data_IF_974920411051
#
_entry.id   IF_974920411051
#
_cell.length_a   1.000
_cell.length_b   1.000
_cell.length_c   1.000
_cell.angle_alpha   90.00
_cell.angle_beta   90.00
_cell.angle_gamma   90.00
#
_symmetry.space_group_name_H-M   'P 1'
#
loop_
_entity.id
_entity.type
_entity.pdbx_description
1 polymer ?
#
# COMPACT_ATOMS: atom_id res chain seq x y z
N UNK A 1 -22.25 -18.19 23.85
CA UNK A 1 -21.81 -18.06 22.43
C UNK A 1 -20.58 -16.85 22.17
N UNK A 2 -19.85 -17.20 21.03
CA UNK A 2 -18.94 -16.30 21.23
C UNK A 2 -19.29 -14.98 19.91
N UNK A 3 -19.45 -13.33 20.34
CA UNK A 3 -19.82 -12.54 19.43
C UNK A 3 -19.21 -12.37 18.72
N UNK A 4 -19.60 -12.39 17.17
CA UNK A 4 -18.95 -12.07 15.81
C UNK A 4 -19.67 -10.89 15.50
N UNK A 5 -19.39 -10.15 14.68
CA UNK A 5 -19.30 -8.93 13.80
C UNK A 5 -20.39 -8.93 13.02
N UNK A 6 -21.93 -8.34 12.73
CA UNK A 6 -22.82 -8.71 11.80
C UNK A 6 -21.97 -8.08 10.34
N UNK A 7 -21.00 -7.31 10.66
CA UNK A 7 -20.53 -6.41 9.19
C UNK A 7 -19.11 -7.16 8.79
N UNK A 8 -18.63 -7.45 9.54
CA UNK A 8 -17.01 -8.03 9.36
C UNK A 8 -16.48 -9.15 10.10
N UNK A 9 -15.28 -10.00 9.60
CA UNK A 9 -14.77 -11.34 9.99
C UNK A 9 -13.95 -11.12 11.26
N UNK A 10 -14.64 -9.80 12.44
CA UNK A 10 -14.10 -9.75 13.61
C UNK A 10 -14.62 -10.42 14.59
N UNK A 11 -14.30 -10.44 15.47
CA UNK A 11 -14.77 -11.35 17.04
C UNK A 11 -14.25 -10.57 18.34
N UNK A 12 -14.90 -11.76 19.53
CA UNK A 12 -14.25 -10.98 20.64
C UNK A 12 -12.74 -11.93 21.22
N UNK A 13 -12.68 -12.82 20.53
CA UNK A 13 -11.11 -13.38 20.56
C UNK A 13 -10.17 -12.36 20.30
N UNK A 14 -10.01 -11.31 19.51
CA UNK A 14 -9.24 -10.32 19.57
C UNK A 14 -9.29 -9.52 20.61
N UNK A 15 -8.21 -10.15 21.39
CA UNK A 15 -7.69 -9.60 22.71
C UNK A 15 -6.94 -8.78 22.74
N UNK A 16 -6.17 -7.92 23.09
CA UNK A 16 -4.64 -7.43 22.48
C UNK A 16 -4.35 -7.47 21.26
N UNK A 17 -5.12 -7.64 20.25
CA UNK A 17 -4.41 -7.68 18.82
C UNK A 17 -3.90 -6.04 18.12
N UNK A 18 -3.06 -6.70 17.38
CA UNK A 18 -2.20 -5.30 16.29
C UNK A 18 -3.57 -4.75 15.24
N UNK A 19 -4.36 -3.78 15.70
CA UNK A 19 -5.74 -3.19 15.10
C UNK A 19 -4.96 -1.85 14.62
N UNK A 20 -5.63 -1.72 13.51
CA UNK A 20 -5.49 -0.51 12.26
C UNK A 20 -6.42 0.77 13.13
N UNK A 21 -6.09 0.85 14.16
CA UNK A 21 -6.37 2.22 14.45
C UNK A 21 -6.24 3.80 14.51
N UNK A 22 -5.13 3.46 13.87
CA UNK A 22 -4.59 5.41 13.10
C UNK A 22 -4.66 5.35 11.67
N UNK A 23 -5.25 4.36 11.12
CA UNK A 23 -5.24 4.13 9.44
C UNK A 23 -4.31 4.14 8.69
N UNK A 24 -3.28 2.94 8.69
CA UNK A 24 -2.09 2.91 8.25
C UNK A 24 -1.04 3.40 8.74
N UNK A 25 -0.69 4.34 9.54
CA UNK A 25 0.31 5.12 9.74
C UNK A 25 1.47 4.18 11.28
N UNK A 26 0.35 3.57 11.76
CA UNK A 26 0.67 2.52 13.32
C UNK A 26 -0.39 1.80 13.20
N UNK A 27 -0.02 0.11 13.55
CA UNK A 27 -1.02 -0.43 14.34
C UNK A 27 -0.76 -0.45 15.57
N UNK A 28 -2.20 -0.15 16.68
CA UNK A 28 -2.15 -0.16 18.16
C UNK A 28 -2.29 -1.67 18.47
N UNK A 29 -2.02 -1.61 19.47
CA UNK A 29 -2.76 -2.99 20.07
C UNK A 29 -4.11 -2.41 20.60
N UNK A 30 -5.31 -3.20 20.59
CA UNK A 30 -6.75 -2.64 20.79
C UNK A 30 -7.25 -4.47 21.35
N UNK A 31 -8.35 -4.26 21.48
CA UNK A 31 -9.32 -5.53 21.77
C UNK A 31 -11.00 -5.00 20.53
N UNK A 32 -11.41 -6.23 20.32
CA UNK A 32 -12.38 -6.31 19.47
C UNK A 32 -13.79 -6.27 20.73
N UNK A 33 -14.59 -5.13 20.79
CA UNK A 33 -15.93 -5.35 21.34
C UNK A 33 -16.92 -4.99 20.57
N UNK A 34 -17.84 -6.58 20.92
CA UNK A 34 -19.13 -6.27 20.13
C UNK A 34 -20.22 -5.92 20.70
N UNK A 35 -21.14 -4.44 20.42
CA UNK A 35 -22.21 -4.10 20.87
C UNK A 35 -23.71 -4.65 21.61
N UNK A 36 -24.68 -4.19 21.68
CA UNK A 36 -25.79 -4.85 21.57
C UNK A 36 -26.28 -5.27 20.08
N UNK A 37 -25.89 -3.88 19.18
CA UNK A 37 -26.40 -3.91 17.83
C UNK A 37 -25.57 -5.41 16.78
N UNK A 38 -24.85 -5.93 17.84
CA UNK A 38 -23.60 -7.22 17.03
C UNK A 38 -22.67 -6.04 15.87
N UNK A 39 -22.55 -5.10 16.13
CA UNK A 39 -21.40 -4.30 15.85
C UNK A 39 -19.70 -4.42 16.34
N UNK A 40 -18.50 -4.66 16.03
CA UNK A 40 -17.52 -3.97 16.74
C UNK A 40 -17.28 -3.01 16.57
N UNK A 41 -16.48 -2.64 17.67
CA UNK A 41 -15.98 -0.96 17.67
C UNK A 41 -14.88 -0.59 16.41
N UNK A 42 -14.94 -1.30 15.86
CA UNK A 42 -14.13 -0.71 14.61
C UNK A 42 -15.34 -0.38 13.00
N UNK A 43 -16.46 -1.17 13.08
CA UNK A 43 -17.50 -1.16 12.39
C UNK A 43 -18.39 -0.03 12.81
N UNK A 44 -18.41 -0.11 14.38
CA UNK A 44 -19.38 1.36 14.50
C UNK A 44 -18.41 2.67 14.42
N UNK A 45 -17.04 3.15 14.34
CA UNK A 45 -16.48 3.85 14.26
C UNK A 45 -17.04 4.25 12.16
N UNK A 46 -16.45 3.09 11.93
CA UNK A 46 -16.80 3.35 10.19
C UNK A 46 -17.92 3.74 10.09
N UNK A 47 -19.15 3.08 10.77
CA UNK A 47 -20.75 4.00 10.85
C UNK A 47 -21.15 5.76 10.57
N UNK A 48 -19.89 5.77 11.92
CA UNK A 48 -19.99 7.51 11.96
C UNK A 48 -19.27 7.92 11.07
N UNK A 49 -18.04 7.57 10.60
CA UNK A 49 -17.40 8.64 9.38
C UNK A 49 -17.73 8.03 8.40
N UNK A 50 -18.74 6.67 7.90
CA UNK A 50 -19.52 6.89 6.53
C UNK A 50 -19.81 7.69 5.84
N UNK A 51 -20.51 8.56 6.50
CA UNK A 51 -21.31 10.13 5.88
C UNK A 51 -20.50 10.73 5.09
N UNK A 52 -19.98 11.08 6.06
CA UNK A 52 -18.62 12.20 5.87
C UNK A 52 -17.26 11.66 4.66
N UNK A 53 -17.06 10.63 5.09
CA UNK A 53 -16.06 10.16 4.03
C UNK A 53 -16.74 9.71 2.70
N UNK A 54 -18.15 9.47 2.49
CA UNK A 54 -18.45 9.24 1.32
C UNK A 54 -18.88 10.84 0.71
N UNK A 55 -19.10 11.79 1.01
CA UNK A 55 -19.56 13.06 1.09
C UNK A 55 -18.04 13.41 0.77
N UNK A 56 -17.14 13.41 1.19
CA UNK A 56 -15.80 13.82 0.60
C UNK A 56 -15.73 13.22 -0.86
N UNK A 57 -15.84 11.80 -1.13
CA UNK A 57 -16.09 11.22 -2.37
C UNK A 57 -16.36 12.25 -3.50
N UNK A 58 -18.22 12.41 -2.97
CA UNK A 58 -18.64 12.91 -4.06
C UNK A 58 -18.18 14.43 -4.70
N UNK A 59 -17.42 15.17 -3.54
CA UNK A 59 -17.21 16.50 -3.62
C UNK A 59 -15.48 16.03 -4.91
N UNK A 60 -14.89 15.16 -4.35
CA UNK A 60 -13.55 14.40 -5.14
C UNK A 60 -14.56 14.15 -6.91
N UNK A 61 -15.55 13.65 -6.79
CA UNK A 61 -16.10 13.12 -7.58
C UNK A 61 -16.42 14.49 -9.01
N UNK A 62 -17.13 15.71 -8.40
CA UNK A 62 -17.29 16.63 -8.90
C UNK A 62 -16.86 17.52 -9.22
N UNK A 63 -15.62 17.98 -8.60
CA UNK A 63 -14.22 18.24 -8.87
C UNK A 63 -13.30 18.00 -10.20
N UNK A 64 -13.53 16.72 -9.98
CA UNK A 64 -12.31 15.63 -10.97
C UNK A 64 -12.07 16.39 -12.24
N UNK A 65 -12.97 16.28 -13.07
CA UNK A 65 -13.15 17.04 -13.97
C UNK A 65 -12.42 17.92 -14.39
N UNK A 66 -12.94 18.96 -13.69
CA UNK A 66 -12.12 20.70 -13.57
C UNK A 66 -10.43 20.10 -13.19
N UNK A 67 -10.52 19.31 -12.14
CA UNK A 67 -9.37 19.61 -11.51
C UNK A 67 -8.44 18.96 -12.51
N UNK A 68 -8.51 17.93 -13.78
CA UNK A 68 -8.02 17.70 -14.65
C UNK A 68 -7.82 18.40 -15.59
N UNK A 69 -8.66 19.28 -15.94
CA UNK A 69 -8.72 20.16 -17.07
C UNK A 69 -7.95 21.39 -16.86
N UNK A 70 -7.67 22.18 -15.29
CA UNK A 70 -6.92 22.95 -14.93
C UNK A 70 -5.53 22.68 -14.60
N UNK A 71 -5.00 21.27 -14.72
CA UNK A 71 -3.81 20.81 -14.40
C UNK A 71 -3.39 19.90 -15.70
N UNK A 72 -3.71 20.30 -16.66
CA UNK A 72 -3.13 19.81 -18.22
C UNK A 72 -1.47 20.26 -18.13
N UNK A 73 -0.94 20.04 -18.96
CA UNK A 73 0.36 19.74 -19.30
C UNK A 73 0.62 20.05 -21.36
N UNK A 74 1.52 20.82 -21.47
CA UNK A 74 1.76 20.39 -22.96
C UNK A 74 2.08 19.37 -23.56
N UNK A 75 2.77 18.24 -22.60
CA UNK A 75 2.96 16.97 -23.54
C UNK A 75 2.35 16.04 -22.44
N UNK A 76 1.93 15.96 -20.95
CA UNK A 76 1.31 15.29 -20.04
C UNK A 76 -0.07 15.70 -19.43
N UNK A 77 -1.19 15.27 -19.93
CA UNK A 77 -2.37 15.07 -18.81
C UNK A 77 -1.75 14.89 -17.45
N UNK A 78 -1.26 13.81 -17.09
CA UNK A 78 -1.12 13.05 -15.96
C UNK A 78 0.16 11.96 -15.86
N UNK A 79 0.71 11.91 -14.40
CA UNK A 79 1.16 10.70 -14.47
C UNK A 79 0.69 9.97 -13.77
N UNK A 80 0.54 8.53 -14.50
CA UNK A 80 -0.28 7.48 -13.64
C UNK A 80 0.78 6.34 -12.64
N UNK A 81 0.54 5.71 -11.90
CA UNK A 81 1.40 5.52 -10.56
C UNK A 81 0.93 3.69 -11.67
N UNK A 82 1.66 3.23 -12.41
CA UNK A 82 1.55 1.73 -13.06
C UNK A 82 2.45 0.77 -11.81
N UNK A 83 1.47 0.04 -11.23
CA UNK A 83 2.35 -1.23 -10.72
C UNK A 83 2.48 -2.66 -11.55
N UNK A 84 1.26 -2.56 -12.04
CA UNK A 84 0.84 -3.97 -12.72
C UNK A 84 -0.15 -4.92 -12.01
N UNK A 85 -0.58 -4.30 -10.75
CA UNK A 85 -1.59 -4.94 -9.83
C UNK A 85 -3.28 -4.43 -10.31
N UNK A 86 -4.09 -5.09 -9.95
CA UNK A 86 -5.01 -4.79 -10.54
C UNK A 86 -5.48 -3.47 -10.42
N UNK A 87 -5.53 -2.65 -9.27
CA UNK A 87 -5.89 -1.16 -8.71
C UNK A 87 -5.19 0.30 -9.99
N UNK A 88 -3.78 -0.25 -10.07
CA UNK A 88 -3.02 0.50 -10.96
C UNK A 88 -3.25 0.16 -12.71
N UNK A 89 -3.78 -1.04 -12.16
CA UNK A 89 -4.11 -1.31 -14.04
C UNK A 89 -5.27 -1.26 -14.44
N UNK A 90 -6.18 -0.63 -13.75
CA UNK A 90 -7.86 -0.47 -13.91
C UNK A 90 -7.70 1.53 -13.74
N UNK A 91 -6.69 2.08 -13.10
CA UNK A 91 -6.87 2.81 -12.90
C UNK A 91 -6.18 3.46 -14.29
N UNK A 92 -5.26 3.39 -15.35
CA UNK A 92 -4.78 3.63 -16.16
C UNK A 92 -6.03 3.70 -17.39
N UNK A 93 -6.25 2.77 -16.98
CA UNK A 93 -7.07 1.98 -18.69
C UNK A 93 -8.69 3.21 -17.94
N UNK A 94 -8.87 3.59 -17.21
CA UNK A 94 -9.99 4.61 -16.46
C UNK A 94 -9.01 6.03 -17.16
N UNK A 95 -8.09 6.47 -16.53
CA UNK A 95 -7.68 7.30 -17.05
C UNK A 95 -7.49 7.88 -18.53
N UNK A 96 -7.13 6.53 -19.16
CA UNK A 96 -7.07 6.76 -20.74
C UNK A 96 -8.49 6.70 -20.97
N UNK A 97 -9.16 5.90 -21.02
CA UNK A 97 -10.44 5.56 -22.37
C UNK A 97 -11.84 6.37 -21.62
N UNK A 98 -11.79 6.55 -20.11
CA UNK A 98 -13.14 7.46 -19.63
C UNK A 98 -12.64 9.15 -19.46
N UNK A 99 -11.63 8.71 -19.33
CA UNK A 99 -10.82 10.88 -19.19
C UNK A 99 -10.15 11.03 -20.07
N UNK A 100 -9.96 10.12 -21.39
CA UNK A 100 -9.33 10.66 -22.33
C UNK A 100 -8.15 11.62 -22.38
N UNK A 101 -7.53 11.09 -21.19
CA UNK A 101 -6.15 11.79 -20.79
C UNK A 101 -5.09 11.61 -21.58
N UNK A 102 -3.78 12.33 -21.82
CA UNK A 102 -2.98 11.70 -22.32
C UNK A 102 -2.09 11.49 -21.19
N UNK A 103 -1.41 10.30 -20.88
CA UNK A 103 -0.98 9.62 -19.74
C UNK A 103 0.70 9.59 -19.88
N UNK A 104 1.66 9.86 -19.14
CA UNK A 104 2.81 9.12 -18.97
C UNK A 104 2.78 7.84 -18.24
N UNK A 105 2.62 6.73 -18.32
CA UNK A 105 2.71 5.78 -17.30
C UNK A 105 4.12 5.44 -16.56
N UNK A 106 3.67 5.43 -15.49
CA UNK A 106 5.27 5.61 -14.74
C UNK A 106 5.32 3.94 -13.45
N UNK A 107 6.38 3.29 -13.97
CA UNK A 107 6.34 2.08 -13.03
C UNK A 107 7.99 2.22 -12.02
N UNK A 108 7.85 1.95 -10.92
CA UNK A 108 8.95 1.82 -10.27
C UNK A 108 9.32 0.23 -10.14
N UNK A 109 10.37 -0.07 -11.11
CA UNK A 109 11.20 -1.44 -10.53
C UNK A 109 11.71 -1.51 -9.25
N UNK A 110 11.03 -2.31 -8.14
CA UNK A 110 12.19 -2.60 -7.12
C UNK A 110 12.64 -4.02 -7.09
N UNK A 111 12.32 -4.77 -8.66
CA UNK A 111 13.16 -5.58 -9.02
C UNK A 111 12.97 -7.54 -8.35
N UNK A 112 11.48 -7.19 -7.79
CA UNK A 112 10.59 -7.78 -6.73
C UNK A 112 9.17 -8.22 -7.69
N UNK A 113 8.79 -7.93 -8.91
CA UNK A 113 7.45 -8.04 -9.76
C UNK A 113 7.53 -9.18 -9.81
N UNK A 114 6.32 -10.21 -9.81
CA UNK A 114 6.21 -11.55 -10.66
C UNK A 114 5.64 -11.19 -11.96
N UNK A 115 6.07 -12.08 -12.68
CA UNK A 115 6.07 -12.60 -14.32
C UNK A 115 4.86 -12.53 -15.05
N UNK A 116 3.75 -12.63 -14.45
CA UNK A 116 2.22 -11.82 -14.48
C UNK A 116 2.52 -10.63 -14.25
N UNK A 117 2.67 -9.93 -13.27
CA UNK A 117 3.09 -8.44 -13.23
C UNK A 117 3.19 -8.10 -14.17
N UNK A 118 4.46 -8.05 -14.76
CA UNK A 118 5.31 -7.77 -15.79
C UNK A 118 4.43 -7.77 -17.11
N UNK A 119 3.78 -9.00 -17.55
CA UNK A 119 2.82 -9.14 -18.63
C UNK A 119 1.76 -8.18 -18.42
N UNK A 120 1.53 -7.91 -17.54
CA UNK A 120 -0.06 -7.14 -17.23
C UNK A 120 0.45 -5.81 -17.55
N UNK A 121 1.55 -5.50 -17.18
CA UNK A 121 1.54 -4.16 -17.88
C UNK A 121 2.53 -3.53 -19.21
N UNK A 122 3.08 -4.66 -19.54
CA UNK A 122 3.08 -4.89 -21.27
C UNK A 122 2.01 -4.40 -22.36
N UNK A 123 1.11 -5.65 -21.53
CA UNK A 123 -0.77 -5.52 -22.31
C UNK A 123 -1.00 -4.18 -21.90
N UNK A 124 -1.37 -3.85 -20.92
CA UNK A 124 -2.05 -2.40 -20.61
C UNK A 124 -1.37 -1.23 -21.59
N UNK A 125 -0.41 -1.20 -21.38
CA UNK A 125 0.41 -0.03 -22.04
C UNK A 125 0.44 -0.09 -23.79
N UNK A 126 0.48 -1.60 -24.27
CA UNK A 126 0.24 -1.83 -25.46
C UNK A 126 -1.15 -1.30 -26.11
N UNK A 127 -1.91 -1.96 -25.40
CA UNK A 127 -3.10 -1.86 -25.60
C UNK A 127 -4.03 -0.41 -25.79
N UNK A 128 -3.12 0.23 -24.81
CA UNK A 128 -3.81 1.58 -24.47
C UNK A 128 -2.90 3.13 -25.41
N UNK A 129 -1.80 2.17 -26.00
CA UNK A 129 -1.11 3.18 -26.69
C UNK A 129 -0.26 4.14 -25.68
N UNK A 130 -0.33 3.87 -24.50
CA UNK A 130 0.22 4.59 -23.50
C UNK A 130 1.76 5.05 -23.90
N UNK A 131 2.46 6.20 -23.37
CA UNK A 131 3.80 5.80 -22.66
C UNK A 131 4.15 5.53 -21.81
N UNK A 132 5.41 4.57 -21.27
CA UNK A 132 5.73 3.73 -20.51
C UNK A 132 7.01 4.34 -19.67
N UNK A 133 7.24 4.91 -18.82
CA UNK A 133 8.38 4.80 -18.22
C UNK A 133 9.35 4.38 -16.98
N UNK A 134 9.64 3.26 -17.00
CA UNK A 134 10.10 2.55 -15.87
C UNK A 134 11.23 3.14 -15.19
N UNK A 135 10.95 3.32 -13.58
CA UNK A 135 12.68 3.38 -12.92
C UNK A 135 13.11 2.31 -12.13
N UNK A 136 13.85 1.47 -12.33
CA UNK A 136 14.12 0.52 -12.29
C UNK A 136 15.66 0.92 -10.79
N UNK A 137 15.08 0.25 -9.33
CA UNK A 137 15.79 0.29 -8.21
C UNK A 137 17.13 -0.55 -8.82
N UNK A 138 18.56 -0.32 -9.04
CA UNK A 138 19.81 -1.60 -8.27
C UNK A 138 19.65 -2.97 -7.63
N UNK A 139 19.22 -3.89 -8.38
CA UNK A 139 19.27 -4.85 -7.67
C UNK A 139 20.19 -5.17 -6.43
N UNK A 140 21.38 -4.97 -6.40
CA UNK A 140 22.39 -4.56 -4.95
C UNK A 140 21.55 -3.65 -4.03
N UNK A 141 21.13 -2.98 -4.31
CA UNK A 141 20.44 -2.08 -3.39
C UNK A 141 18.94 -2.80 -3.14
N UNK A 142 17.86 -3.08 -3.72
CA UNK A 142 16.58 -3.60 -3.46
C UNK A 142 16.76 -5.13 -2.37
N UNK A 143 18.07 -5.57 -2.74
CA UNK A 143 18.31 -7.29 -2.21
C UNK A 143 18.16 -6.55 -0.60
N UNK A 144 19.59 -5.48 -0.37
CA UNK A 144 20.09 -4.93 0.84
C UNK A 144 18.50 -5.08 1.48
N UNK A 145 17.76 -3.92 0.99
CA UNK A 145 16.88 -3.43 1.56
C UNK A 145 15.81 -4.38 2.59
N UNK A 146 15.34 -5.24 1.22
CA UNK A 146 14.49 -6.54 1.31
C UNK A 146 14.80 -6.95 2.13
N UNK A 147 15.84 -7.88 2.30
CA UNK A 147 16.58 -8.96 2.62
C UNK A 147 16.52 -8.39 4.62
N UNK A 148 16.73 -6.89 4.71
CA UNK A 148 16.98 -6.22 6.44
C UNK A 148 15.30 -6.54 6.70
N UNK A 149 14.44 -6.03 5.64
CA UNK A 149 13.17 -5.76 5.95
C UNK A 149 12.31 -6.99 6.28
N UNK A 150 12.46 -8.16 5.32
CA UNK A 150 12.01 -9.51 6.01
C UNK A 150 12.29 -9.90 7.29
N UNK A 151 14.02 -9.47 7.50
CA UNK A 151 14.31 -10.13 8.57
C UNK A 151 13.88 -9.19 9.96
N UNK A 152 13.35 -7.80 9.89
CA UNK A 152 13.38 -7.44 10.61
C UNK A 152 11.31 -7.89 11.09
N UNK A 153 10.75 -8.21 10.32
CA UNK A 153 9.35 -8.22 10.44
C UNK A 153 8.65 -7.03 9.72
N UNK A 154 9.06 -6.42 8.74
CA UNK A 154 8.70 -4.87 8.42
C UNK A 154 8.89 -5.12 6.51
N UNK A 155 8.28 -5.76 6.04
CA UNK A 155 9.15 -5.97 4.17
C UNK A 155 8.80 -4.70 3.65
N UNK A 156 7.80 -4.06 3.89
CA UNK A 156 6.72 -3.13 2.94
C UNK A 156 7.31 -1.33 3.04
N UNK A 157 7.33 -1.36 5.07
CA UNK A 157 7.41 0.55 5.20
C UNK A 157 8.65 0.40 4.62
N UNK A 158 9.82 0.85 3.92
CA UNK A 158 11.15 1.31 3.88
C UNK A 158 10.69 1.96 2.40
N UNK A 159 10.08 0.52 1.39
CA UNK A 159 9.36 1.06 0.43
C UNK A 159 8.52 1.96 0.09
N UNK A 160 7.47 2.08 0.87
CA UNK A 160 5.94 2.77 0.29
C UNK A 160 6.19 4.20 1.04
N UNK A 161 6.78 3.90 2.11
CA UNK A 161 7.57 5.99 2.98
C UNK A 161 8.99 6.27 2.42
N UNK A 162 9.92 5.76 2.11
CA UNK A 162 11.49 6.55 1.80
C UNK A 162 11.93 6.06 0.74
N UNK A 163 11.32 5.45 -0.44
CA UNK A 163 11.67 4.88 -1.74
C UNK A 163 10.62 5.66 -2.75
N UNK A 164 9.59 5.15 -2.65
CA UNK A 164 8.51 5.12 -3.73
C UNK A 164 8.14 6.55 -3.98
N UNK A 165 7.67 7.24 -2.56
CA UNK A 165 6.91 8.67 -3.01
C UNK A 165 8.24 9.55 -3.22
N UNK A 166 9.10 9.65 -2.94
CA UNK A 166 10.24 10.58 -3.49
C UNK A 166 10.62 10.47 -4.78
N UNK A 167 10.59 9.38 -5.37
CA UNK A 167 10.88 8.68 -6.70
C UNK A 167 9.69 9.63 -7.72
N UNK A 168 8.42 8.57 -6.99
CA UNK A 168 7.29 9.25 -7.89
C UNK A 168 7.45 11.17 -8.10
N UNK A 169 7.73 11.73 -6.94
CA UNK A 169 7.39 12.83 -6.60
C UNK A 169 8.74 13.71 -8.11
N UNK A 170 9.45 13.05 -7.68
CA UNK A 170 11.24 13.35 -8.85
C UNK A 170 10.58 13.25 -10.69
N UNK A 171 9.79 11.63 -10.45
CA UNK A 171 9.68 11.60 -11.84
C UNK A 171 8.43 12.82 -12.44
N UNK A 172 7.71 13.19 -11.47
CA UNK A 172 6.33 14.11 -12.14
C UNK A 172 7.11 15.34 -12.09
N UNK A 173 8.60 15.85 -11.27
CA UNK A 173 8.84 17.45 -11.37
C UNK A 173 9.71 17.04 -12.56
N UNK A 174 10.36 15.98 -13.31
CA UNK A 174 11.29 16.07 -14.19
C UNK A 174 10.40 16.44 -15.71
N UNK A 175 9.19 15.52 -15.89
CA UNK A 175 8.29 15.53 -16.92
C UNK A 175 7.64 16.68 -16.92
N UNK A 176 7.48 17.57 -15.89
CA UNK A 176 6.87 19.57 -15.47
C UNK A 176 5.02 18.78 -15.46
N UNK A 177 4.99 17.36 -15.10
CA UNK A 177 3.69 17.22 -14.67
C UNK A 177 2.85 17.67 -13.53
N UNK A 178 1.69 18.14 -13.23
CA UNK A 178 1.03 18.50 -12.09
C UNK A 178 0.48 17.42 -11.64
N UNK A 179 -0.07 16.65 -12.27
CA UNK A 179 -1.53 15.20 -11.50
C UNK A 179 -0.61 14.33 -11.76
N UNK A 180 -1.00 13.62 -10.52
CA UNK A 180 -0.47 12.54 -10.65
C UNK A 180 -1.61 11.75 -9.68
N UNK A 181 -1.73 10.42 -10.69
CA UNK A 181 -2.96 9.18 -10.50
C UNK A 181 -2.12 8.33 -10.23
N UNK A 182 -2.99 8.28 -8.95
CA UNK A 182 -2.48 6.56 -7.84
C UNK A 182 -3.78 5.77 -7.97
N UNK A 183 -3.62 4.12 -8.03
CA UNK A 183 -4.74 2.90 -8.11
C UNK A 183 -4.29 2.51 -6.74
N UNK A 184 -4.76 3.64 -6.02
CA UNK A 184 -5.19 3.42 -4.20
C UNK A 184 -6.96 3.28 -4.32
N UNK A 185 -6.88 1.93 -3.54
CA UNK A 185 -8.40 1.54 -3.64
C UNK A 185 -9.23 2.56 -2.14
N UNK A 186 -10.67 2.40 -1.96
CA UNK A 186 -11.59 2.34 -1.31
C UNK A 186 -10.98 2.34 -0.09
N UNK A 187 -10.69 1.16 0.56
CA UNK A 187 -10.18 0.79 1.97
C UNK A 187 -8.71 1.27 2.07
N UNK A 188 -7.92 1.49 1.35
CA UNK A 188 -7.26 1.96 1.52
C UNK A 188 -7.15 3.81 1.52
N UNK A 189 -7.88 4.05 1.11
CA UNK A 189 -8.24 5.68 1.06
C UNK A 189 -8.99 5.87 2.26
N UNK A 190 -9.68 5.31 2.54
CA UNK A 190 -10.48 5.36 4.54
C UNK A 190 -9.59 5.01 5.17
N UNK A 191 -8.37 3.70 5.32
CA UNK A 191 -7.51 3.71 6.23
C UNK A 191 -6.53 4.58 5.91
N UNK A 192 -5.72 4.88 5.45
CA UNK A 192 -4.67 5.13 4.86
C UNK A 192 -4.31 7.33 5.22
N UNK A 193 -5.55 7.38 4.41
CA UNK A 193 -5.36 9.01 4.40
C UNK A 193 -7.12 9.41 5.15
N UNK A 194 -8.37 9.22 5.04
CA UNK A 194 -9.16 9.45 5.70
C UNK A 194 -8.96 9.26 7.79
N UNK A 195 -9.03 8.37 8.13
CA UNK A 195 -9.08 8.20 9.60
C UNK A 195 -7.91 8.95 10.14
N UNK A 196 -6.84 9.27 9.64
CA UNK A 196 -5.37 10.10 9.77
C UNK A 196 -5.86 11.56 9.34
N UNK A 197 -6.99 11.92 8.81
CA UNK A 197 -6.72 12.87 8.10
C UNK A 197 -6.51 14.42 8.61
N UNK A 198 -6.92 14.01 10.27
CA UNK A 198 -6.33 15.22 11.17
C UNK A 198 -4.57 15.77 10.74
N UNK A 199 -3.86 14.22 10.76
CA UNK A 199 -2.23 14.52 10.92
C UNK A 199 -1.93 14.42 9.68
N UNK A 200 -2.98 14.59 8.31
CA UNK A 200 -2.37 14.92 6.98
C UNK A 200 -2.83 16.55 6.76
N UNK A 201 -3.73 16.86 7.62
CA UNK A 201 -4.64 18.04 7.51
C UNK A 201 -3.12 19.06 8.13
N UNK A 202 -2.83 18.20 9.35
CA UNK A 202 -1.38 19.33 10.07
C UNK A 202 -0.13 18.95 9.40
N UNK A 203 0.33 18.33 8.63
CA UNK A 203 1.68 17.90 7.93
C UNK A 203 1.58 18.33 6.57
N UNK A 204 0.45 18.53 5.69
CA UNK A 204 0.51 18.47 4.31
C UNK A 204 -0.58 19.76 3.90
N UNK A 205 -1.55 20.19 4.83
CA UNK A 205 -2.87 20.71 4.67
C UNK A 205 -3.51 19.46 3.35
N UNK A 206 -3.43 18.44 3.52
CA UNK A 206 -4.71 17.60 3.00
C UNK A 206 -6.15 17.97 3.40
N UNK A 207 -7.21 18.60 2.85
CA UNK A 207 -8.33 18.25 3.32
C UNK A 207 -9.57 17.20 2.68
N UNK A 208 -9.22 16.77 1.69
CA UNK A 208 -10.07 15.76 1.35
C UNK A 208 -8.90 14.49 0.64
N UNK A 209 -9.62 13.62 1.08
CA UNK A 209 -8.17 12.17 0.89
C UNK A 209 -8.69 11.57 -0.21
N UNK A 210 -9.44 11.98 -1.91
CA UNK A 210 -8.85 11.60 -2.71
C UNK A 210 -8.32 12.81 -3.68
N UNK A 211 -8.66 13.89 -3.32
CA UNK A 211 -7.72 14.92 -4.86
C UNK A 211 -7.52 15.63 -3.20
N UNK A 212 -5.68 15.66 -4.05
CA UNK A 212 -5.24 16.81 -2.49
C UNK A 212 -3.94 17.16 -3.28
N UNK A 213 -3.68 18.28 -2.73
CA UNK A 213 -2.27 18.78 -3.32
C UNK A 213 -1.40 19.05 -1.57
N UNK A 214 0.01 18.11 -1.80
CA UNK A 214 0.71 18.64 -0.63
C UNK A 214 1.25 20.59 -0.83
N UNK A 215 0.61 21.57 0.62
CA UNK A 215 1.26 22.61 0.54
C UNK A 215 2.21 23.34 0.91
N UNK A 216 2.46 22.72 1.91
CA UNK A 216 3.26 22.65 3.23
C UNK A 216 4.95 22.18 2.58
N UNK A 217 6.01 22.93 1.96
CA UNK A 217 7.14 22.39 2.07
C UNK A 217 8.09 21.97 3.78
N UNK A 218 8.26 20.52 3.85
CA UNK A 218 9.15 20.41 4.61
C UNK A 218 10.19 20.22 4.10
N UNK A 219 11.59 20.43 3.90
CA UNK A 219 13.10 20.18 3.72
C UNK A 219 13.92 19.07 3.78
N UNK A 220 13.45 18.43 5.53
CA UNK A 220 13.66 17.58 6.28
C UNK A 220 13.06 16.20 6.39
N UNK A 221 11.72 16.58 5.83
CA UNK A 221 10.71 15.68 5.47
C UNK A 221 11.36 13.86 6.02
N UNK A 222 11.90 13.70 4.50
CA UNK A 222 12.12 12.42 4.60
C UNK A 222 13.65 12.22 5.87
N UNK A 223 14.69 13.13 6.23
CA UNK A 223 15.29 12.49 7.41
C UNK A 223 14.84 12.30 8.49
N UNK A 224 13.32 12.96 9.13
CA UNK A 224 12.82 13.30 9.80
C UNK A 224 11.82 11.61 9.73
N UNK A 225 11.14 10.90 8.80
CA UNK A 225 10.52 9.83 8.61
C UNK A 225 11.37 9.09 8.58
N UNK A 226 12.97 8.90 7.95
CA UNK A 226 13.98 7.82 8.79
C UNK A 226 14.08 7.80 10.00
N UNK A 227 14.25 9.04 10.50
CA UNK A 227 14.55 8.82 12.06
C UNK A 227 13.35 7.91 12.90
N UNK A 228 12.27 8.48 12.39
CA UNK A 228 10.61 8.21 12.82
C UNK A 228 11.04 6.68 13.24
N UNK A 229 10.88 5.60 11.71
CA UNK A 229 10.84 4.70 11.28
C UNK A 229 11.96 4.16 12.41
N UNK A 230 13.13 4.18 12.11
CA UNK A 230 14.38 3.72 13.15
C UNK A 230 13.83 3.72 14.51
N UNK A 231 13.33 4.90 15.19
CA UNK A 231 13.14 4.37 16.53
C UNK A 231 11.86 3.66 17.02
N UNK A 232 10.74 3.51 15.63
CA UNK A 232 9.50 3.03 15.73
C UNK A 232 10.08 1.42 16.26
N UNK A 233 11.04 0.78 14.77
CA UNK A 233 11.70 -0.42 14.68
C UNK A 233 12.53 -0.41 15.95
N UNK A 234 13.23 -0.09 16.16
CA UNK A 234 14.41 0.09 17.76
C UNK A 234 13.37 -0.46 18.89
N UNK A 235 12.35 0.41 18.96
CA UNK A 235 11.32 0.16 20.15
C UNK A 235 10.89 -1.50 20.22
N UNK A 236 10.92 -2.10 19.02
CA UNK A 236 9.93 -3.10 19.15
C UNK A 236 10.61 -4.23 19.04
N UNK A 237 12.16 -4.20 18.85
CA UNK A 237 13.49 -5.25 18.75
C UNK A 237 13.95 -5.36 19.90
N UNK A 238 13.92 -6.87 20.47
CA UNK A 238 15.04 -6.93 21.48
C UNK A 238 16.41 -6.26 21.16
N UNK A 239 16.46 -6.50 22.99
CA UNK A 239 17.98 -5.40 23.01
C UNK A 239 19.22 -6.11 22.74
N UNK A 240 18.81 -6.84 22.64
CA UNK A 240 20.22 -8.01 21.70
C UNK A 240 20.90 -7.80 20.31
N UNK A 241 19.77 -7.14 19.54
CA UNK A 241 19.33 -7.11 18.66
C UNK A 241 19.61 -5.70 18.31
N UNK A 242 19.19 -4.65 18.56
CA UNK A 242 19.28 -3.11 18.52
C UNK A 242 20.34 -3.05 17.95
N UNK A 243 21.35 -2.71 18.27
CA UNK A 243 22.46 -1.98 17.57
C UNK A 243 23.01 -2.66 16.56
N UNK A 244 22.99 -4.05 16.27
CA UNK A 244 22.60 -4.47 14.84
C UNK A 244 22.32 -3.99 13.72
N UNK A 245 20.46 -3.91 13.94
CA UNK A 245 19.67 -3.35 13.10
C UNK A 245 19.59 -1.77 13.12
N UNK A 246 20.07 -1.19 14.33
CA UNK A 246 20.21 0.10 13.89
C UNK A 246 21.46 0.54 13.02
N UNK A 247 22.36 -0.17 13.12
CA UNK A 247 23.63 -0.10 12.15
C UNK A 247 23.37 -0.20 11.05
N UNK A 248 22.27 -0.97 10.38
CA UNK A 248 22.19 -1.81 9.31
C UNK A 248 21.07 -0.67 8.78
N UNK A 249 20.18 -0.37 9.48
CA UNK A 249 19.17 0.27 9.17
C UNK A 249 19.94 1.88 8.39
N UNK A 250 20.72 2.51 9.27
CA UNK A 250 21.38 3.75 8.91
C UNK A 250 22.49 3.80 7.61
N UNK A 251 23.20 2.11 7.55
CA UNK A 251 23.52 2.44 6.19
C UNK A 251 22.00 2.00 5.39
N UNK A 252 21.40 0.95 5.16
CA UNK A 252 20.08 1.44 4.40
C UNK A 252 19.52 2.90 4.28
N UNK A 253 19.70 3.73 5.02
CA UNK A 253 18.96 5.14 5.22
C UNK A 253 19.82 6.18 4.12
N UNK A 254 21.24 5.36 4.40
CA UNK A 254 22.55 6.58 3.71
C UNK A 254 22.66 5.96 2.36
N UNK A 255 22.26 4.79 1.79
CA UNK A 255 21.85 4.81 0.42
C UNK A 255 20.83 4.64 -0.36
N UNK A 256 19.29 4.55 0.46
CA UNK A 256 18.13 5.36 -0.51
C UNK A 256 18.19 6.99 0.00
N UNK A 257 18.67 7.81 0.33
CA UNK A 257 19.29 9.03 0.59
C UNK A 257 18.87 9.50 -1.10
N UNK A 258 19.59 8.90 -1.86
CA UNK A 258 19.91 9.47 -2.98
C UNK A 258 18.52 9.85 -3.82
N UNK A 259 17.52 8.81 -3.31
CA UNK A 259 16.11 8.60 -4.00
C UNK A 259 15.57 10.27 -3.30
N UNK A 260 15.81 10.79 -2.40
CA UNK A 260 14.89 11.73 -2.10
C UNK A 260 15.12 13.27 -2.70
N UNK A 261 14.10 13.63 -2.71
CA UNK A 261 13.80 15.09 -3.50
C UNK A 261 15.00 16.04 -2.17
N UNK A 262 15.81 16.89 -3.46
CA UNK A 262 16.27 17.89 -2.60
C UNK A 262 15.44 18.94 -2.31
N UNK A 263 15.95 19.82 -1.09
CA UNK A 263 15.13 21.08 -0.88
C UNK A 263 14.21 21.70 -1.84
N UNK A 264 15.32 22.23 -2.70
CA UNK A 264 14.80 23.28 -4.30
C UNK A 264 13.67 22.22 -4.83
N UNK A 265 13.44 20.94 -5.26
CA UNK A 265 12.84 19.78 -5.82
C UNK A 265 11.44 20.26 -4.99
N UNK A 266 11.57 19.99 -3.28
CA UNK A 266 10.54 20.29 -2.59
C UNK A 266 9.56 21.12 -2.50
N UNK A 267 10.60 22.22 -2.45
CA UNK A 267 9.71 23.54 -2.74
C UNK A 267 9.05 23.66 -3.91
N UNK A 268 9.49 23.37 -4.90
CA UNK A 268 9.08 23.18 -6.46
C UNK A 268 7.86 22.50 -6.36
N UNK A 269 7.75 21.27 -5.88
CA UNK A 269 6.56 20.01 -5.78
C UNK A 269 5.35 20.37 -5.12
N UNK A 270 5.99 21.19 -4.03
CA UNK A 270 4.80 21.78 -3.41
C UNK A 270 3.65 22.81 -4.05
N UNK A 271 4.38 23.84 -5.23
CA UNK A 271 3.81 24.71 -5.93
C UNK A 271 2.96 23.97 -6.64
N UNK A 272 2.74 22.80 -7.42
CA UNK A 272 2.61 22.14 -8.87
C UNK A 272 2.45 21.08 -8.27
N UNK A 273 1.90 20.48 -7.42
CA UNK A 273 1.33 19.08 -7.16
C UNK A 273 -0.28 18.49 -7.26
N UNK A 274 -1.24 17.63 -8.14
CA UNK A 274 -2.22 17.20 -7.60
C UNK A 274 -2.21 15.80 -7.23
N UNK A 275 -2.58 15.08 -6.39
CA UNK A 275 -2.47 13.73 -6.23
C UNK A 275 -4.31 13.40 -5.92
N UNK A 276 -4.77 12.33 -7.20
CA UNK A 276 -5.81 11.79 -7.38
C UNK A 276 -5.79 10.04 -6.69
N UNK A 277 -6.46 9.82 -6.33
CA UNK A 277 -7.19 8.62 -5.90
C UNK A 277 -7.84 8.35 -7.23
N UNK A 278 -8.12 7.68 -7.83
CA UNK A 278 -8.81 8.02 -9.24
C UNK A 278 -10.07 6.62 -9.13
N UNK A 279 -8.86 5.66 -8.54
CA UNK A 279 -9.44 4.02 -8.28
C UNK A 279 -10.83 3.90 -7.07
N UNK A 280 -10.18 4.71 -6.09
CA UNK A 280 -10.72 5.15 -4.66
C UNK A 280 -12.71 6.04 -5.30
N UNK A 281 -12.18 6.64 -6.21
CA UNK A 281 -13.57 7.47 -6.64
C UNK A 281 -14.16 6.86 -7.52
N UNK A 282 -13.52 5.88 -8.31
CA UNK A 282 -14.73 5.36 -9.50
C UNK A 282 -14.75 4.12 -9.65
N UNK A 283 -13.96 3.63 -8.73
CA UNK A 283 -14.03 1.92 -8.51
C UNK A 283 -15.30 1.61 -7.12
N UNK A 284 -16.14 1.16 -6.88
CA UNK A 284 -17.16 0.76 -5.18
C UNK A 284 -17.54 -0.18 -5.62
N UNK A 285 -16.79 -1.34 -6.22
CA UNK A 285 -17.32 -2.74 -6.58
C UNK A 285 -16.15 -3.30 -7.28
N UNK A 286 -15.52 -4.66 -6.43
CA UNK A 286 -14.37 -5.39 -7.38
C UNK A 286 -15.10 -6.25 -7.94
N UNK A 287 -15.88 -6.72 -8.74
CA UNK A 287 -16.61 -7.52 -9.68
C UNK A 287 -16.60 -6.81 -10.85
N UNK A 288 -17.27 -5.17 -10.99
CA UNK A 288 -16.96 -4.34 -11.86
C UNK A 288 -15.64 -4.24 -12.54
N UNK A 289 -14.50 -4.20 -11.34
CA UNK A 289 -13.04 -4.32 -11.69
C UNK A 289 -12.22 -5.31 -12.26
N UNK A 290 -12.33 -6.50 -11.90
CA UNK A 290 -12.51 -7.49 -12.13
C UNK A 290 -13.05 -7.89 -14.06
N UNK A 291 -14.15 -7.60 -14.32
CA UNK A 291 -14.85 -7.51 -15.41
C UNK A 291 -14.02 -7.02 -16.40
N UNK A 292 -13.59 -5.73 -16.34
CA UNK A 292 -13.24 -4.94 -16.93
C UNK A 292 -11.01 -5.07 -17.30
N UNK A 293 -10.98 -5.32 -16.22
CA UNK A 293 -10.00 -6.35 -16.44
C UNK A 293 -9.41 -7.55 -17.61
N UNK A 294 -10.68 -8.66 -17.42
CA UNK A 294 -10.62 -9.67 -18.15
C UNK A 294 -10.15 -9.49 -19.71
N UNK A 295 -11.17 -7.71 -20.09
CA UNK A 295 -11.37 -7.48 -21.60
C UNK A 295 -9.63 -6.97 -22.13
N UNK A 296 -9.12 -6.45 -21.01
CA UNK A 296 -7.03 -6.07 -21.24
C UNK A 296 -6.51 -7.36 -21.15
N UNK A 297 -7.12 -8.85 -20.85
CA UNK A 297 -6.16 -10.02 -20.51
C UNK A 297 -5.40 -10.24 -19.37
N UNK A 298 -5.50 -9.67 -18.70
CA UNK A 298 -4.85 -9.53 -17.05
C UNK A 298 -4.90 -10.91 -16.20
N UNK A 299 -3.50 -10.97 -15.97
CA UNK A 299 -3.24 -12.05 -15.22
C UNK A 299 -3.26 -11.89 -13.60
N UNK A 300 -4.08 -12.27 -12.27
CA UNK A 300 -3.72 -12.76 -10.93
C UNK A 300 -2.42 -13.14 -11.14
N UNK A 301 -1.64 -12.33 -10.17
CA UNK A 301 -0.15 -13.24 -9.69
C UNK A 301 -0.25 -14.32 -8.63
N UNK A 302 0.53 -15.63 -8.88
CA UNK A 302 0.20 -17.00 -8.54
C UNK A 302 0.45 -16.64 -6.86
N UNK A 303 1.37 -15.95 -6.67
CA UNK A 303 2.14 -15.99 -4.93
C UNK A 303 1.38 -15.85 -3.89
N UNK A 304 0.39 -15.37 -3.96
CA UNK A 304 -0.30 -15.13 -3.17
C UNK A 304 -1.37 -15.44 -2.89
N UNK A 305 -1.91 -16.03 -1.40
CA UNK A 305 -2.62 -16.41 -0.91
C UNK A 305 -4.09 -16.07 -1.29
N UNK A 306 -4.03 -14.78 -0.49
CA UNK A 306 -5.65 -13.84 -0.02
C UNK A 306 -5.75 -12.39 -1.23
N UNK A 307 -4.62 -11.90 -1.16
CA UNK A 307 -4.73 -10.62 -1.70
C UNK A 307 -3.47 -10.75 -2.96
N UNK A 308 -4.37 -10.52 -4.34
CA UNK A 308 -3.67 -10.22 -5.60
C UNK A 308 -2.55 -8.78 -5.21
N UNK A 309 -1.21 -9.34 -5.46
CA UNK A 309 -0.43 -8.22 -5.15
C UNK A 309 0.53 -8.45 -6.61
N UNK A 310 1.16 -7.43 -6.70
CA UNK A 310 2.14 -6.85 -7.74
C UNK A 310 3.72 -6.84 -7.29
N UNK A 311 3.79 -7.54 -6.22
CA UNK A 311 5.30 -7.53 -5.11
C UNK A 311 5.40 -8.75 -4.85
N UNK A 312 6.23 -9.33 -5.34
CA UNK A 312 6.48 -10.71 -4.50
C UNK A 312 6.90 -10.62 -2.63
N UNK A 313 7.41 -9.30 -2.65
CA UNK A 313 7.75 -9.22 -1.04
C UNK A 313 6.56 -8.70 -0.06
N UNK A 314 5.41 -8.38 -0.73
CA UNK A 314 4.27 -7.71 -0.17
C UNK A 314 3.79 -9.37 -0.53
N UNK A 315 3.73 -10.20 -1.51
CA UNK A 315 3.41 -11.52 -1.96
C UNK A 315 3.47 -12.39 -0.14
N UNK A 316 4.99 -12.36 0.51
CA UNK A 316 5.07 -13.32 1.18
C UNK A 316 4.78 -12.42 2.01
N UNK A 317 4.58 -11.20 2.76
CA UNK A 317 4.44 -10.68 3.92
C UNK A 317 2.82 -11.18 3.99
N UNK A 318 2.31 -11.21 3.20
CA UNK A 318 0.79 -11.59 3.07
C UNK A 318 0.42 -13.13 3.71
N UNK A 319 1.49 -13.77 2.40
CA UNK A 319 1.31 -15.56 3.06
C UNK A 319 1.56 -16.30 3.69
N UNK A 320 2.71 -15.04 4.95
CA UNK A 320 2.95 -15.88 6.19
C UNK A 320 1.85 -15.30 7.20
N UNK A 321 1.40 -14.27 6.98
CA UNK A 321 0.10 -14.32 7.69
C UNK A 321 -0.45 -14.82 8.65
N UNK A 322 -1.20 -15.04 9.86
CA UNK A 322 -2.24 -15.65 10.83
C UNK A 322 -3.39 -15.57 9.78
N UNK A 323 -4.39 -17.08 10.29
CA UNK A 323 -6.21 -16.43 9.89
C UNK A 323 -6.62 -15.24 10.82
N UNK A 324 -5.93 -14.93 11.92
CA UNK A 324 -6.62 -14.09 12.61
C UNK A 324 -6.17 -12.29 11.68
N UNK A 325 -4.69 -12.24 11.71
CA UNK A 325 -4.49 -10.94 10.55
C UNK A 325 -5.06 -10.71 9.56
N UNK A 326 -5.14 -11.90 8.36
CA UNK A 326 -5.72 -11.70 6.98
C UNK A 326 -7.44 -11.65 7.44
N UNK A 327 -8.23 -11.71 8.26
CA UNK A 327 -9.31 -11.27 8.37
C UNK A 327 -9.50 -9.98 9.27
N UNK A 328 -8.72 -9.67 9.70
CA UNK A 328 -8.52 -8.15 9.75
C UNK A 328 -8.34 -7.55 8.55
N UNK A 329 -7.20 -7.75 8.25
CA UNK A 329 -7.51 -6.95 6.68
C UNK A 329 -8.12 -7.14 5.67
N UNK A 330 -8.58 -8.00 5.44
CA UNK A 330 -10.25 -8.47 4.63
C UNK A 330 -11.24 -7.59 5.10
N UNK A 331 -11.20 -7.59 6.37
CA UNK A 331 -12.44 -6.77 7.03
C UNK A 331 -12.34 -5.40 6.72
N UNK A 332 -11.18 -4.76 6.46
CA UNK A 332 -10.91 -3.86 5.95
C UNK A 332 -11.96 -3.01 4.16
N UNK A 333 -12.05 -3.92 3.57
CA UNK A 333 -12.74 -4.25 2.49
C UNK A 333 -13.55 -4.34 2.47
N UNK A 334 -14.44 -5.62 3.56
CA UNK A 334 -15.85 -5.48 3.98
C UNK A 334 -16.07 -4.16 4.18
N UNK A 335 -16.07 -3.40 5.02
CA UNK A 335 -16.51 -2.34 5.39
C UNK A 335 -16.63 -1.24 5.07
N UNK A 336 -15.70 -1.34 3.50
CA UNK A 336 -16.33 -0.11 2.49
C UNK A 336 -17.28 -0.35 1.15
N UNK A 337 -17.29 -1.83 1.71
CA UNK A 337 -18.50 -2.03 0.41
C UNK A 337 -17.25 -3.18 -0.87
N UNK A 338 -16.13 -2.84 -0.52
CA UNK A 338 -15.53 -3.84 -1.67
C UNK A 338 -15.16 -5.00 -1.66
N UNK A 339 -15.59 -6.00 -0.60
CA UNK A 339 -15.67 -7.26 -1.12
C UNK A 339 -17.14 -7.47 0.05
N UNK A 340 -17.60 -8.94 -0.57
CA UNK A 340 -18.71 -9.34 0.78
C UNK A 340 -18.14 -10.44 1.56
N UNK A 341 -19.04 -10.63 2.80
CA UNK A 341 -18.49 -11.73 3.57
C UNK A 341 -17.80 -13.02 2.77
N UNK A 342 -18.86 -13.41 2.14
CA UNK A 342 -18.73 -14.99 1.22
C UNK A 342 -17.43 -15.07 0.95
N UNK A 343 -17.28 -14.06 0.08
CA UNK A 343 -15.84 -14.00 -0.82
C UNK A 343 -14.94 -13.69 -0.26
N UNK A 344 -14.91 -13.14 1.43
CA UNK A 344 -13.79 -13.17 1.80
C UNK A 344 -13.31 -14.18 2.79
N UNK A 345 -14.59 -15.04 3.02
CA UNK A 345 -14.26 -16.38 3.83
C UNK A 345 -13.50 -17.39 2.53
N UNK A 346 -14.10 -17.01 1.30
CA UNK A 346 -13.53 -18.04 -0.11
C UNK A 346 -11.77 -17.57 0.34
N UNK A 347 -11.79 -16.36 0.01
CA UNK A 347 -10.34 -15.98 0.08
C UNK A 347 -9.21 -16.60 1.36
N UNK A 348 -10.18 -17.07 2.19
CA UNK A 348 -9.42 -16.90 3.85
C UNK A 348 -8.96 -18.47 3.47
N UNK A 349 -9.36 -19.17 2.90
CA UNK A 349 -9.11 -21.13 2.16
C UNK A 349 -8.01 -21.16 1.75
N UNK A 350 -7.72 -20.24 0.77
CA UNK A 350 -6.50 -20.47 -0.15
C UNK A 350 -5.24 -20.55 0.43
N UNK A 351 -4.31 -21.80 0.14
CA UNK A 351 -2.96 -22.08 0.84
C UNK A 351 -1.75 -21.66 0.37
N UNK A 352 -0.75 -20.83 0.83
CA UNK A 352 0.30 -20.63 0.22
C UNK A 352 0.97 -20.64 -0.85
N UNK A 353 1.42 -20.24 -1.24
CA UNK A 353 2.59 -21.13 -2.22
C UNK A 353 3.81 -21.36 -1.96
N UNK A 354 4.18 -22.20 -1.01
CA UNK A 354 5.37 -22.39 -0.10
C UNK A 354 6.59 -22.10 -1.28
N UNK A 355 6.47 -23.27 -2.45
CA UNK A 355 8.09 -23.38 -3.31
C UNK A 355 8.30 -21.85 -3.54
N UNK A 356 7.77 -21.02 -3.89
CA UNK A 356 7.47 -19.43 -4.22
C UNK A 356 7.80 -18.59 -2.88
N UNK A 357 7.80 -18.78 -2.25
CA UNK A 357 7.84 -18.24 -0.68
C UNK A 357 9.96 -18.60 -0.29
N UNK A 358 10.12 -19.95 -0.50
CA UNK A 358 11.43 -20.39 -0.37
C UNK A 358 12.16 -19.73 -1.94
N UNK A 359 11.87 -20.00 -3.20
CA UNK A 359 12.37 -19.28 -4.05
C UNK A 359 12.46 -17.86 -3.68
N UNK A 360 12.03 -16.88 -3.36
CA UNK A 360 12.27 -15.68 -3.18
C UNK A 360 13.17 -15.58 -1.50
N UNK A 361 12.60 -16.02 -0.56
CA UNK A 361 14.25 -16.15 0.80
C UNK A 361 15.37 -16.25 -0.52
N UNK A 362 15.19 -17.74 -0.93
CA UNK A 362 16.84 -17.56 -1.95
C UNK A 362 17.45 -16.94 -2.52
N UNK A 363 16.64 -16.11 -3.24
CA UNK A 363 16.90 -14.65 -3.75
C UNK A 363 17.15 -13.50 -2.70
N UNK A 364 16.86 -13.36 -1.59
CA UNK A 364 17.03 -12.77 -0.54
C UNK A 364 17.95 -13.20 0.20
N UNK A 365 18.82 -13.85 0.09
CA UNK A 365 19.87 -15.04 0.26
C UNK A 365 19.66 -14.96 2.18
N UNK A 366 18.57 -15.05 2.27
CA UNK A 366 17.54 -15.54 3.78
C UNK A 366 17.86 -17.04 3.90
N UNK A 367 18.26 -17.44 4.77
CA UNK A 367 18.29 -19.03 5.02
C UNK A 367 17.70 -18.87 6.25
N UNK A 368 17.05 -18.03 7.07
CA UNK A 368 16.66 -18.19 8.30
C UNK A 368 15.71 -17.18 8.89
N UNK A 369 14.73 -17.14 9.51
CA UNK A 369 13.78 -16.12 10.22
C UNK A 369 14.01 -16.37 11.29
N UNK A 370 14.40 -15.22 12.40
CA UNK A 370 14.41 -15.41 13.41
C UNK A 370 13.32 -14.46 14.36
N UNK A 371 12.43 -14.75 15.26
CA UNK A 371 11.61 -13.22 15.84
C UNK A 371 12.21 -12.88 16.71
N UNK A 372 12.70 -11.51 16.11
CA UNK A 372 13.62 -10.44 17.15
C UNK A 372 13.31 -9.43 17.32
N UNK A 373 11.65 -9.61 17.19
CA UNK A 373 10.44 -8.82 18.11
C UNK A 373 10.31 -9.07 19.47
N UNK A 374 10.38 -7.98 20.50
CA UNK A 374 10.24 -7.85 21.94
C UNK A 374 8.64 -8.51 21.87
N UNK A 375 7.76 -8.05 20.74
CA UNK A 375 6.89 -8.22 20.99
C UNK A 375 6.50 -10.23 21.01
N UNK A 376 5.41 -11.01 21.53
CA UNK A 376 5.36 -11.62 22.04
C UNK A 376 4.18 -11.74 20.64
N UNK A 377 3.62 -10.96 20.11
CA UNK A 377 2.10 -10.40 19.23
C UNK A 377 3.39 -10.78 17.51
N UNK A 378 4.55 -10.91 17.32
CA UNK A 378 4.92 -11.34 16.72
C UNK A 378 4.42 -12.37 15.76
N UNK A 379 3.82 -13.49 16.23
CA UNK A 379 3.54 -14.50 16.43
C UNK A 379 2.05 -14.25 15.70
N UNK A 380 1.07 -13.18 16.49
CA UNK A 380 -0.07 -13.22 15.83
C UNK A 380 -0.48 -12.77 14.80
N UNK A 381 0.67 -11.54 14.27
CA UNK A 381 0.58 -11.15 13.08
C UNK A 381 1.30 -12.74 11.70
N UNK A 382 2.10 -12.83 12.03
CA UNK A 382 2.70 -13.97 11.45
C UNK A 382 2.71 -15.36 11.91
N UNK A 383 2.29 -16.56 10.54
CA UNK A 383 2.30 -17.74 11.48
C UNK A 383 3.69 -18.56 11.35
N UNK A 384 4.05 -19.01 12.60
CA UNK A 384 5.33 -19.42 12.73
C UNK A 384 5.12 -20.56 12.49
N UNK A 385 4.43 -22.03 11.80
CA UNK A 385 4.80 -22.75 10.94
C UNK A 385 5.15 -22.40 9.43
N UNK A 386 4.05 -21.82 9.37
CA UNK A 386 4.47 -21.37 7.64
C UNK A 386 5.63 -20.63 7.65
N UNK A 387 6.45 -20.06 9.02
CA UNK A 387 7.55 -19.14 8.91
C UNK A 387 8.63 -20.34 8.76
N UNK A 388 8.60 -21.73 9.55
CA UNK A 388 9.27 -22.35 10.13
C UNK A 388 9.41 -23.85 8.07
N UNK A 389 8.35 -23.74 7.13
CA UNK A 389 8.13 -24.90 6.25
C UNK A 389 8.87 -23.39 5.35
N UNK A 390 8.99 -22.75 5.25
CA UNK A 390 9.48 -21.48 4.64
C UNK A 390 10.85 -21.36 5.11
N UNK A 391 11.50 -21.43 5.96
CA UNK A 391 13.00 -21.46 6.56
C UNK A 391 13.91 -22.47 6.38
N UNK A 392 12.63 -24.01 6.34
CA UNK A 392 13.53 -25.03 6.46
C UNK A 392 13.55 -25.59 5.06
N UNK A 393 15.09 -26.30 4.54
CA UNK A 393 15.81 -26.67 3.44
C UNK A 393 14.85 -27.35 2.74
#
# INVERSE_FOLDING_TARGET
MQKTCQICLLDETYKEFPIDVEGGLRYKIGSIKINSTGLCNICEQYQKDKAEFLHLRNIAKEKLQKTLYDTKSSDYDALVALSGGKDSTITLILAKEKYKLNVLAFTIDNGFKNKETRENIENVVDELGVEHVTFKIPKTISRKVFSLSIKIGDPCTICQRLINPPIMAKMQLKNGIKTRILGIDLAQTYHQYYKPIKYWKNVFDIENPFIYSIKQANPKIYEERSKKYIQEILNDVKIEHQTKIEQELQKIMKIIRKYWLKEKEIEEFVKNNVTIHLHAIEISNRNTQEKILENYGFKFPKISKTFATDCKISAFAHSIHTKKMEKVLLSQEIRVGLLTKEEALEKLNRKPAINELKQLLKELKIEKLENIRKSSKFYEIYDKNIIQQVTTK
#
